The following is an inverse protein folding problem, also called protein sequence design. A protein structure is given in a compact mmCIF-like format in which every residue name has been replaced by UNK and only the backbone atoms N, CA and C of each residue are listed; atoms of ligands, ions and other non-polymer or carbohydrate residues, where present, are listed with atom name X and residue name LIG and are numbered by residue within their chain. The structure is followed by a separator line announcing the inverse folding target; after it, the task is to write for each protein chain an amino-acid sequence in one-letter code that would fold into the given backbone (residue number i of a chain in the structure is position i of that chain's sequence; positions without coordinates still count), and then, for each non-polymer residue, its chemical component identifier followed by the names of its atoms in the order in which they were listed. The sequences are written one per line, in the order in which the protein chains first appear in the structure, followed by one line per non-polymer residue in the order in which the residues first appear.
data_IF_968516180161
#
_entry.id   IF_968516180161
#
_cell.length_a   1.000
_cell.length_b   1.000
_cell.length_c   1.000
_cell.angle_alpha   90.00
_cell.angle_beta   90.00
_cell.angle_gamma   90.00
#
_symmetry.space_group_name_H-M   'P 1'
#
loop_
_entity.id
_entity.type
_entity.pdbx_description
1 polymer ?
#
# COMPACT_ATOMS: atom_id res chain seq x y z
N UNK A 1 12.10 -10.57 -4.28
CA UNK A 1 11.53 -10.01 -4.10
C UNK A 1 11.64 -8.51 -4.84
N UNK A 2 10.30 -7.83 -4.84
CA UNK A 2 9.89 -6.76 -5.49
C UNK A 2 9.72 -5.39 -4.53
N UNK A 3 10.02 -4.16 -4.58
CA UNK A 3 9.43 -3.13 -3.57
C UNK A 3 8.74 -1.98 -4.68
N UNK A 4 7.86 -2.14 -4.38
CA UNK A 4 6.80 -0.87 -4.97
C UNK A 4 6.58 0.48 -4.29
N UNK A 5 6.62 2.07 -4.27
CA UNK A 5 6.39 3.17 -3.99
C UNK A 5 5.30 3.40 -4.62
N UNK A 6 3.87 3.42 -3.59
CA UNK A 6 2.48 4.15 -3.70
C UNK A 6 2.47 5.44 -3.33
N UNK A 7 1.30 6.48 -4.14
CA UNK A 7 1.42 8.09 -3.27
C UNK A 7 -0.26 7.47 -3.04
N UNK A 8 -0.68 8.07 -1.52
CA UNK A 8 -1.49 7.43 -1.32
C UNK A 8 -2.42 9.48 -0.83
N UNK A 9 -3.40 9.71 -1.55
CA UNK A 9 -4.06 10.58 -1.53
C UNK A 9 -5.35 10.54 0.05
N UNK A 10 -5.65 11.76 0.46
CA UNK A 10 -6.85 11.36 1.55
C UNK A 10 -6.13 11.05 3.39
N UNK A 11 -4.80 11.07 2.93
CA UNK A 11 -3.91 10.75 4.21
C UNK A 11 -3.27 11.57 4.67
N UNK A 12 -4.05 12.36 5.93
CA UNK A 12 -3.63 13.49 6.24
C UNK A 12 -3.08 13.28 8.05
N UNK A 13 -3.17 12.02 8.70
CA UNK A 13 -2.63 11.88 10.01
C UNK A 13 -1.92 10.62 10.46
N UNK A 14 -1.76 9.77 11.65
CA UNK A 14 -0.95 8.56 11.82
C UNK A 14 -2.21 7.68 12.36
N UNK A 15 -3.00 7.96 12.37
CA UNK A 15 -4.14 6.98 12.33
C UNK A 15 -4.62 6.63 10.83
N UNK A 16 -4.10 7.46 10.17
CA UNK A 16 -4.39 7.07 8.46
C UNK A 16 -3.31 6.08 8.35
N UNK A 17 -1.98 5.87 8.74
CA UNK A 17 -1.16 5.83 8.12
C UNK A 17 -0.90 4.02 9.03
N UNK A 18 -1.57 3.90 10.00
CA UNK A 18 -1.89 2.55 11.04
C UNK A 18 -3.31 1.48 10.24
N UNK A 19 -3.84 2.56 9.48
CA UNK A 19 -5.00 1.64 8.49
C UNK A 19 -4.12 1.34 7.29
N UNK A 20 -3.54 1.88 6.66
CA UNK A 20 -2.82 1.84 5.92
C UNK A 20 -1.50 0.61 5.62
N UNK A 21 -1.11 0.72 7.01
CA UNK A 21 0.13 -0.14 7.08
C UNK A 21 -0.84 -1.98 7.43
N UNK A 22 -1.61 -1.49 8.56
CA UNK A 22 -2.45 -2.76 8.48
C UNK A 22 -3.33 -3.58 7.39
N UNK A 23 -3.74 -2.76 6.14
CA UNK A 23 -4.52 -3.14 5.11
C UNK A 23 -3.15 -3.87 4.22
N UNK A 24 -2.42 -3.22 4.21
CA UNK A 24 -0.95 -3.60 3.62
C UNK A 24 -0.64 -5.14 3.97
N UNK A 25 -0.38 -5.36 5.12
CA UNK A 25 0.06 -6.22 5.80
C UNK A 25 -0.66 -7.63 6.07
N UNK A 26 -2.00 -7.14 5.38
CA UNK A 26 -2.59 -8.40 5.44
C UNK A 26 -2.85 -8.99 4.29
N UNK A 27 -2.34 -8.59 3.38
CA UNK A 27 -2.19 -9.17 1.34
C UNK A 27 -0.99 -9.91 2.05
N UNK A 28 -1.72 -11.30 1.10
CA UNK A 28 -0.28 -12.47 1.14
C UNK A 28 0.96 -12.13 0.11
N UNK A 29 1.89 -12.72 0.58
CA UNK A 29 3.30 -11.94 -0.08
C UNK A 29 4.00 -11.15 0.34
N UNK A 30 3.31 -9.83 1.34
CA UNK A 30 3.89 -8.46 1.16
C UNK A 30 5.14 -9.35 2.40
N UNK A 31 6.18 -8.48 2.44
CA UNK A 31 7.33 -8.87 3.22
C UNK A 31 7.42 -8.10 4.07
N UNK A 32 7.35 -7.15 4.11
CA UNK A 32 7.37 -5.32 4.75
C UNK A 32 6.64 -4.36 3.97
N UNK A 33 6.43 -3.29 4.77
CA UNK A 33 5.91 -1.98 4.61
C UNK A 33 6.44 -0.76 5.10
N UNK A 34 6.69 0.32 4.72
CA UNK A 34 7.21 1.33 5.08
C UNK A 34 5.94 2.21 4.78
N UNK A 35 5.07 2.80 5.80
CA UNK A 35 4.00 3.75 5.26
C UNK A 35 4.39 4.71 6.02
N UNK A 36 3.86 6.12 5.46
CA UNK A 36 4.38 7.89 5.55
C UNK A 36 3.34 8.73 5.31
N UNK A 37 3.27 9.07 5.92
CA UNK A 37 1.77 10.18 5.36
C UNK A 37 2.01 10.77 3.91
N UNK A 38 0.79 9.85 2.90
CA UNK A 38 1.21 10.55 1.42
C UNK A 38 1.41 9.70 0.91
N UNK A 39 2.44 8.47 1.64
CA UNK A 39 3.49 7.84 0.47
C UNK A 39 3.20 6.08 1.13
N UNK A 40 3.54 5.08 0.79
CA UNK A 40 4.22 3.55 1.78
C UNK A 40 4.87 2.77 0.08
N UNK A 41 5.82 2.36 1.14
CA UNK A 41 7.12 1.36 0.08
C UNK A 41 6.30 0.16 0.55
N UNK A 42 6.38 -0.53 -0.18
CA UNK A 42 6.24 -1.85 -0.30
C UNK A 42 6.88 -3.13 -0.53
N UNK A 43 7.38 -3.82 0.12
CA UNK A 43 8.50 -5.04 -0.49
C UNK A 43 7.84 -6.73 -0.01
N UNK A 44 7.29 -6.82 -1.90
CA UNK A 44 6.37 -7.89 -1.68
C UNK A 44 6.69 -8.99 -2.67
N UNK A 45 6.48 -10.08 -2.26
CA UNK A 45 6.90 -11.26 -3.11
C UNK A 45 5.82 -11.22 -4.58
N UNK A 46 6.85 -10.68 -5.99
CA UNK A 46 5.79 -10.70 -7.19
C UNK A 46 5.04 -12.34 -7.69
N UNK A 47 5.43 -13.43 -7.02
CA UNK A 47 5.15 -14.57 -7.33
C UNK A 47 3.86 -14.68 -6.42
N UNK A 48 3.76 -14.29 -5.46
CA UNK A 48 2.48 -14.30 -4.32
C UNK A 48 1.25 -13.36 -4.55
N UNK A 49 1.87 -11.94 -4.74
CA UNK A 49 0.54 -10.87 -4.52
C UNK A 49 1.30 -9.92 -5.60
N UNK A 50 0.78 -8.67 -6.40
CA UNK A 50 0.53 -8.03 -7.22
C UNK A 50 0.53 -6.52 -6.11
N UNK A 51 0.92 -5.36 -7.48
CA UNK A 51 0.61 -4.30 -6.71
C UNK A 51 -0.74 -4.07 -7.12
N UNK A 52 -1.21 -4.45 -7.71
CA UNK A 52 -3.10 -4.22 -7.76
C UNK A 52 -3.29 -4.77 -6.81
N UNK A 53 -3.12 -5.80 -5.90
CA UNK A 53 -3.78 -6.48 -4.63
C UNK A 53 -3.20 -5.57 -3.72
N UNK A 54 -2.24 -4.93 -3.44
CA UNK A 54 -1.88 -4.10 -2.60
C UNK A 54 -2.54 -2.76 -2.56
N UNK A 55 -3.25 -2.10 -3.85
CA UNK A 55 -3.60 -0.79 -4.45
C UNK A 55 -4.70 -1.16 -4.07
N UNK A 56 -5.42 -2.41 -4.51
CA UNK A 56 -7.06 -2.56 -3.83
C UNK A 56 -7.10 -2.96 -2.32
N UNK A 57 -6.01 -2.99 -1.69
CA UNK A 57 -6.29 -3.40 -0.47
C UNK A 57 -6.24 -2.17 0.47
N UNK A 58 -5.07 -1.06 -0.11
CA UNK A 58 -5.73 0.54 0.46
C UNK A 58 -6.53 0.95 0.24
N UNK A 59 -7.33 0.64 -1.40
CA UNK A 59 -8.99 1.25 -1.51
C UNK A 59 -9.92 0.92 -0.47
N UNK A 60 -9.60 -0.56 -0.07
CA UNK A 60 -10.90 -0.88 0.61
C UNK A 60 -10.74 -0.46 2.04
N UNK A 61 -9.85 0.80 2.40
CA UNK A 61 -9.78 1.28 3.69
C UNK A 61 -10.23 2.80 3.66
N UNK A 62 -10.65 3.18 2.64
CA UNK A 62 -11.11 4.56 2.14
C UNK A 62 -10.31 5.36 1.45
N UNK A 63 -8.97 5.02 1.36
CA UNK A 63 -8.05 6.06 0.27
C UNK A 63 -7.87 5.53 -0.87
N UNK A 64 -7.12 6.78 -1.93
CA UNK A 64 -7.03 6.53 -3.18
C UNK A 64 -5.97 6.29 -3.51
N UNK A 65 -5.70 5.99 -4.69
CA UNK A 65 -4.38 6.10 -5.09
C UNK A 65 -4.36 6.91 -6.65
N UNK A 66 -3.52 7.37 -7.08
CA UNK A 66 -4.02 8.74 -8.62
C UNK A 66 -3.27 7.46 -9.15
N UNK A 67 -4.13 7.92 -10.54
CA UNK A 67 -4.04 7.04 -11.56
C UNK A 67 -2.70 6.96 -12.07
N UNK A 68 -1.79 5.72 -12.32
CA UNK A 68 -0.70 5.47 -13.02
C UNK A 68 0.31 5.69 -12.40
N UNK A 69 0.28 5.11 -10.76
CA UNK A 69 0.82 4.99 -9.74
C UNK A 69 1.31 3.66 -9.85
N UNK A 70 0.25 2.87 -10.30
CA UNK A 70 0.66 1.49 -10.04
C UNK A 70 1.23 0.77 -11.09
N UNK A 71 1.69 1.41 -12.08
CA UNK A 71 2.25 1.04 -13.26
C UNK A 71 3.93 0.55 -13.27
#
# INVERSE_FOLDING_TARGET
MRTEQFKIEGMHCQACVRRVTAAIEKVGGVKSSNVDIGSADVEFDPTQTSQEKIAEAVRAVGFELPAGETS
#
